data_IF_112805316021
#
_entry.id   IF_112805316021
#
_cell.length_a   1.000
_cell.length_b   1.000
_cell.length_c   1.000
_cell.angle_alpha   90.00
_cell.angle_beta   90.00
_cell.angle_gamma   90.00
#
_symmetry.space_group_name_H-M   'P 1'
#
loop_
_entity.id
_entity.type
_entity.pdbx_description
1 polymer ?
#
# COMPACT_ATOMS: atom_id res chain seq x y z
N UNK A 1 -1.54 -4.97 3.86
CA UNK A 1 -2.44 -4.36 2.59
C UNK A 1 -2.86 -3.44 2.48
N UNK A 2 -2.81 -2.49 1.52
CA UNK A 2 -3.41 -0.86 1.45
C UNK A 2 -4.21 -1.75 0.40
N UNK A 3 -5.86 -1.12 -0.02
CA UNK A 3 -6.76 -0.81 -0.91
C UNK A 3 -7.64 -2.38 -1.18
N UNK A 4 -7.13 -2.90 -0.03
CA UNK A 4 -8.26 -4.30 0.05
C UNK A 4 -9.27 -4.53 -0.39
N UNK A 5 -10.10 -3.59 -0.94
CA UNK A 5 -11.52 -3.62 -1.22
C UNK A 5 -12.06 -4.41 -2.77
N UNK A 6 -11.02 -4.32 -3.26
CA UNK A 6 -11.52 -5.02 -4.79
C UNK A 6 -9.62 -5.45 -5.39
N UNK A 7 -10.32 -6.29 -6.98
CA UNK A 7 -8.73 -6.51 -7.45
C UNK A 7 -7.35 -7.13 -6.68
N UNK A 8 -6.47 -6.47 -7.26
CA UNK A 8 -5.36 -7.00 -6.46
C UNK A 8 -5.13 -6.83 -4.77
N UNK A 9 -5.71 -6.36 -4.39
CA UNK A 9 -5.53 -6.08 -3.08
C UNK A 9 -6.43 -7.20 -2.27
N UNK A 10 -7.56 -7.23 -2.67
CA UNK A 10 -8.32 -8.21 -2.07
C UNK A 10 -8.04 -9.77 -2.38
N UNK A 11 -7.37 -10.52 -3.78
CA UNK A 11 -6.71 -11.57 -4.02
C UNK A 11 -5.60 -11.77 -3.71
N UNK A 12 -5.12 -10.08 -3.02
CA UNK A 12 -3.96 -10.66 -2.31
C UNK A 12 -4.12 -11.21 -0.68
N UNK A 13 -5.20 -10.38 0.08
CA UNK A 13 -5.55 -10.77 1.35
C UNK A 13 -6.16 -11.58 1.46
N UNK A 14 -6.55 -12.23 0.29
CA UNK A 14 -7.34 -13.84 0.30
C UNK A 14 -6.73 -14.81 0.08
N UNK A 15 -5.95 -14.64 -0.58
CA UNK A 15 -4.55 -15.84 -0.92
C UNK A 15 -3.22 -16.04 0.58
N UNK A 16 -3.37 -14.85 1.20
CA UNK A 16 -2.48 -14.92 2.40
C UNK A 16 -3.67 -15.67 3.59
N UNK A 17 -4.86 -15.28 3.65
CA UNK A 17 -6.22 -16.21 4.49
C UNK A 17 -5.81 -17.78 3.99
N UNK A 18 -6.13 -17.88 3.02
CA UNK A 18 -6.09 -19.43 2.11
C UNK A 18 -5.05 -20.16 2.44
N UNK A 19 -3.71 -19.52 2.64
CA UNK A 19 -2.56 -20.22 3.21
C UNK A 19 -1.93 -20.47 4.95
N UNK A 20 -3.52 -20.17 5.64
CA UNK A 20 -3.09 -20.00 6.94
C UNK A 20 -2.29 -18.76 7.67
N UNK A 21 -1.97 -17.94 6.56
CA UNK A 21 -1.23 -16.69 7.07
C UNK A 21 -2.04 -15.51 7.74
N UNK A 22 -1.15 -14.14 8.16
CA UNK A 22 -2.17 -13.08 9.14
C UNK A 22 -2.50 -12.42 7.91
N UNK A 23 -3.27 -11.40 7.70
CA UNK A 23 -3.83 -10.50 7.03
C UNK A 23 -4.12 -9.36 8.00
N UNK A 24 -3.31 -8.31 7.80
CA UNK A 24 -3.91 -6.91 7.85
C UNK A 24 -4.56 -5.76 6.69
N UNK A 25 -5.87 -5.87 6.44
CA UNK A 25 -6.61 -5.56 5.19
C UNK A 25 -7.01 -4.52 5.72
N UNK A 26 -6.68 -3.31 4.79
CA UNK A 26 -6.87 -2.18 5.19
C UNK A 26 -7.64 -1.19 3.90
N UNK A 27 -8.77 -0.56 4.04
CA UNK A 27 -9.84 0.07 3.12
C UNK A 27 -10.60 0.95 3.71
N UNK A 28 -11.10 2.24 2.50
CA UNK A 28 -11.52 3.28 3.36
C UNK A 28 -12.76 3.05 3.83
N UNK A 29 -13.97 1.76 3.80
CA UNK A 29 -14.84 1.09 3.89
C UNK A 29 -14.90 -0.45 4.78
N UNK A 30 -14.21 -0.75 5.27
CA UNK A 30 -14.33 -1.76 6.52
C UNK A 30 -15.69 -3.06 5.66
N UNK A 31 -16.76 -2.60 6.12
CA UNK A 31 -17.93 -3.56 5.55
C UNK A 31 -17.74 -4.22 4.46
N UNK A 32 -16.64 -3.70 3.47
CA UNK A 32 -16.58 -4.09 2.13
C UNK A 32 -16.14 -6.18 2.26
N UNK A 33 -15.18 -6.08 3.66
CA UNK A 33 -14.84 -7.09 4.19
C UNK A 33 -15.40 -7.84 5.02
N UNK A 34 -16.64 -7.65 5.18
CA UNK A 34 -17.68 -8.95 6.49
C UNK A 34 -17.45 -9.93 5.77
N UNK A 35 -17.66 -10.49 4.86
CA UNK A 35 -17.84 -11.89 4.43
C UNK A 35 -16.41 -12.28 4.75
N UNK A 36 -15.31 -11.99 4.61
CA UNK A 36 -13.85 -12.68 5.17
C UNK A 36 -13.70 -12.55 6.70
N UNK A 37 -14.13 -10.90 7.76
CA UNK A 37 -14.44 -11.13 8.45
C UNK A 37 -15.11 -12.41 8.99
N UNK A 38 -16.17 -12.66 8.81
CA UNK A 38 -16.98 -13.85 9.37
C UNK A 38 -16.12 -15.28 9.10
N UNK A 39 -15.44 -15.24 8.07
CA UNK A 39 -14.96 -16.52 8.00
C UNK A 39 -13.74 -17.46 8.90
N UNK A 40 -12.66 -15.64 9.43
CA UNK A 40 -11.16 -15.61 9.70
C UNK A 40 -11.33 -15.20 11.11
N UNK A 41 -10.54 -15.68 11.98
CA UNK A 41 -10.91 -14.91 13.35
C UNK A 41 -9.61 -13.84 13.44
N UNK A 42 -9.83 -13.08 14.06
CA UNK A 42 -9.19 -11.81 14.20
C UNK A 42 -7.80 -11.78 14.75
N UNK A 43 -7.09 -12.91 15.51
CA UNK A 43 -5.65 -13.59 15.39
C UNK A 43 -5.33 -14.44 14.14
N UNK A 44 -5.59 -14.06 12.89
CA UNK A 44 -5.34 -14.25 11.39
C UNK A 44 -5.66 -13.26 10.60
N UNK A 45 -6.98 -12.17 10.52
CA UNK A 45 -7.50 -11.41 9.89
C UNK A 45 -8.11 -9.63 10.99
N UNK A 46 -7.06 -8.75 10.27
CA UNK A 46 -7.51 -7.19 11.56
C UNK A 46 -7.85 -6.98 10.01
N UNK A 47 -9.23 -6.19 9.93
CA UNK A 47 -9.47 -5.33 8.86
C UNK A 47 -9.90 -3.77 9.72
N UNK A 48 -9.08 -2.78 8.96
CA UNK A 48 -9.20 -1.29 9.74
C UNK A 48 -9.48 -0.38 8.12
N UNK A 49 -10.24 0.25 8.96
CA UNK A 49 -10.67 1.72 8.13
C UNK A 49 -8.77 2.82 7.89
N UNK A 50 -8.70 2.83 6.55
CA UNK A 50 -7.75 3.65 5.89
C UNK A 50 -7.98 4.38 4.66
N UNK A 51 -7.62 5.39 4.94
CA UNK A 51 -7.20 6.17 3.92
C UNK A 51 -5.83 6.77 3.51
N UNK A 52 -4.95 6.28 2.82
CA UNK A 52 -3.69 6.45 2.70
C UNK A 52 -3.41 7.90 2.36
N UNK A 53 -4.17 9.13 2.18
CA UNK A 53 -4.35 10.19 2.03
C UNK A 53 -3.94 10.90 3.40
N UNK A 54 -4.27 10.04 4.44
CA UNK A 54 -4.07 10.91 5.73
C UNK A 54 -3.40 10.08 6.79
N UNK A 55 -2.36 10.74 7.12
CA UNK A 55 -0.54 10.46 8.12
C UNK A 55 -1.73 9.60 9.02
N UNK A 56 -2.24 10.47 9.66
CA UNK A 56 -2.62 9.65 10.99
C UNK A 56 -3.15 8.80 10.93
N UNK A 57 -3.91 8.21 9.87
CA UNK A 57 -4.59 6.86 10.10
C UNK A 57 -3.63 5.74 9.56
N UNK A 58 -2.53 6.17 8.21
CA UNK A 58 -1.36 5.84 8.17
C UNK A 58 -1.11 5.24 9.60
N UNK A 59 -0.31 5.76 10.31
CA UNK A 59 0.31 5.57 11.55
C UNK A 59 -0.54 4.75 12.50
N UNK A 60 -1.92 5.08 12.66
CA UNK A 60 -3.00 3.74 13.68
C UNK A 60 -2.83 3.02 13.19
N UNK A 61 -2.70 2.37 11.85
CA UNK A 61 -3.01 1.55 11.23
C UNK A 61 -1.93 0.56 11.45
N UNK A 62 -0.83 1.08 11.65
CA UNK A 62 0.84 0.20 11.99
C UNK A 62 1.01 -0.18 13.37
N UNK A 63 0.61 1.04 14.03
CA UNK A 63 0.45 1.27 15.51
C UNK A 63 -0.61 -0.29 15.61
N UNK A 64 -2.21 -0.81 15.58
CA UNK A 64 -3.00 -1.65 15.24
C UNK A 64 -2.35 -2.88 15.23
N UNK A 65 -1.81 -2.61 13.83
CA UNK A 65 -1.27 -3.74 13.57
C UNK A 65 0.15 -4.41 14.81
N UNK A 66 0.87 -3.60 15.03
CA UNK A 66 1.78 -4.21 16.39
C UNK A 66 1.07 -4.53 17.66
N UNK A 67 -0.10 -3.61 18.14
CA UNK A 67 -0.85 -4.34 19.41
C UNK A 67 -0.98 -5.50 18.96
N UNK A 68 -1.49 -5.87 17.77
CA UNK A 68 -2.32 -7.26 17.46
C UNK A 68 -1.40 -7.94 17.34
N UNK A 69 0.00 -7.70 16.33
CA UNK A 69 0.55 -9.12 15.91
C UNK A 69 2.21 -8.67 16.02
N UNK A 70 2.40 -7.69 16.69
CA UNK A 70 3.51 -7.71 17.22
C UNK A 70 4.86 -7.40 15.94
N UNK A 71 4.95 -7.39 14.67
CA UNK A 71 5.49 -6.87 13.76
C UNK A 71 4.79 -7.35 12.54
N UNK A 72 5.29 -6.88 11.79
CA UNK A 72 4.82 -6.72 10.16
C UNK A 72 6.05 -7.05 9.22
N UNK A 73 5.94 -8.02 8.58
CA UNK A 73 7.15 -8.83 7.55
C UNK A 73 6.79 -8.18 6.33
N UNK A 74 5.79 -7.99 5.82
CA UNK A 74 5.52 -7.74 4.36
C UNK A 74 4.45 -5.96 4.44
N UNK A 75 4.85 -5.07 4.01
CA UNK A 75 3.68 -3.84 3.26
C UNK A 75 3.53 -4.29 2.11
N UNK A 76 2.12 -4.92 1.62
CA UNK A 76 2.13 -4.81 0.19
C UNK A 76 0.94 -3.21 0.12
N UNK A 77 1.58 -2.27 -0.93
CA UNK A 77 1.02 -0.82 -0.95
C UNK A 77 0.38 -0.87 -2.04
N UNK A 78 -0.31 -0.79 -2.52
CA UNK A 78 -1.56 -1.22 -3.46
C UNK A 78 -2.58 -0.54 -3.60
N UNK A 79 -2.93 0.03 -2.46
CA UNK A 79 -4.15 1.28 -2.69
C UNK A 79 -4.04 2.31 -3.99
N UNK A 80 -4.84 2.67 -4.74
CA UNK A 80 -4.51 2.92 -6.01
C UNK A 80 -6.11 3.13 -6.69
N UNK A 81 -6.31 4.11 -7.86
CA UNK A 81 -6.94 4.48 -8.84
C UNK A 81 -6.65 4.55 -10.28
N UNK A 82 -7.56 4.16 -11.06
CA UNK A 82 -6.86 4.46 -12.10
C UNK A 82 -7.84 6.19 -12.41
N UNK A 83 -7.76 6.80 -13.78
CA UNK A 83 -8.63 8.08 -13.77
C UNK A 83 -8.27 7.68 -15.68
N UNK A 84 -9.89 6.82 -16.00
CA UNK A 84 -9.87 7.18 -17.70
C UNK A 84 -10.46 8.34 -18.22
N UNK A 85 -9.61 9.86 -18.39
CA UNK A 85 -9.87 10.66 -19.44
C UNK A 85 -8.74 11.39 -20.07
N UNK A 86 -9.42 12.28 -21.03
CA UNK A 86 -8.08 13.02 -21.74
C UNK A 86 -7.67 14.18 -20.77
N UNK A 87 -6.49 13.96 -21.23
CA UNK A 87 -5.50 14.90 -20.54
C UNK A 87 -5.64 16.37 -20.37
N UNK A 88 -6.24 17.17 -21.80
CA UNK A 88 -6.61 18.33 -21.48
C UNK A 88 -8.04 18.50 -20.80
N UNK A 89 -9.16 17.61 -21.10
CA UNK A 89 -10.12 17.91 -20.22
C UNK A 89 -10.24 17.45 -18.76
N UNK A 90 -9.24 17.13 -18.29
CA UNK A 90 -9.27 16.49 -16.78
C UNK A 90 -9.15 17.78 -15.90
N UNK A 91 -10.13 17.82 -14.78
CA UNK A 91 -10.13 18.62 -14.32
C UNK A 91 -8.92 18.72 -13.09
N UNK A 92 -8.73 19.82 -12.80
CA UNK A 92 -7.73 19.91 -12.15
C UNK A 92 -7.32 19.05 -10.35
N UNK A 93 -8.66 19.60 -9.66
CA UNK A 93 -8.69 18.77 -8.49
C UNK A 93 -9.22 17.34 -8.74
N UNK A 94 -9.20 16.35 -9.87
CA UNK A 94 -9.35 15.12 -9.96
C UNK A 94 -7.99 14.34 -10.30
N UNK A 95 -7.15 15.22 -11.07
CA UNK A 95 -5.91 15.46 -11.66
C UNK A 95 -4.94 15.26 -9.89
N UNK A 96 -5.42 16.46 -8.92
CA UNK A 96 -4.31 16.20 -8.05
C UNK A 96 -5.13 14.96 -6.90
N UNK A 97 -6.62 14.54 -6.77
CA UNK A 97 -6.70 13.63 -5.98
C UNK A 97 -6.07 12.66 -6.45
N UNK A 98 -6.00 12.11 -7.48
CA UNK A 98 -5.49 10.95 -8.45
C UNK A 98 -4.19 10.70 -7.32
N UNK A 99 -3.23 11.86 -8.03
CA UNK A 99 -1.92 11.87 -7.36
C UNK A 99 -1.56 11.77 -5.71
N UNK A 100 -2.22 12.66 -5.10
CA UNK A 100 -2.47 12.22 -3.44
C UNK A 100 -2.77 11.10 -3.19
N UNK A 101 -3.51 10.17 -3.88
CA UNK A 101 -3.91 8.86 -3.84
C UNK A 101 -2.68 7.88 -3.48
N UNK A 102 -2.42 8.13 -5.40
CA UNK A 102 -1.64 6.91 -6.34
C UNK A 102 0.33 7.17 -6.04
N UNK A 103 -0.16 8.28 -5.57
CA UNK A 103 1.80 9.05 -5.35
C UNK A 103 1.86 9.59 -3.86
N UNK A 104 1.63 10.27 -3.71
CA UNK A 104 1.19 10.61 -1.90
C UNK A 104 0.57 9.73 -1.07
N UNK A 105 0.16 9.18 -0.74
CA UNK A 105 -0.65 7.91 -0.35
C UNK A 105 0.61 6.93 -0.25
N UNK A 106 1.38 6.42 -1.41
CA UNK A 106 1.80 5.61 -1.60
C UNK A 106 3.10 5.84 -0.57
N UNK A 107 3.78 7.31 -0.76
CA UNK A 107 4.81 7.43 -0.12
C UNK A 107 4.59 7.99 0.97
N UNK A 108 3.57 8.01 2.17
CA UNK A 108 3.12 8.04 3.21
C UNK A 108 2.91 6.77 3.95
N UNK A 109 2.57 5.76 3.37
CA UNK A 109 2.26 4.06 3.93
C UNK A 109 3.82 3.67 3.48
N UNK A 110 4.56 4.22 2.30
CA UNK A 110 6.32 3.57 2.67
C UNK A 110 7.34 3.91 3.47
N UNK A 111 6.89 5.12 3.61
CA UNK A 111 7.59 5.81 5.00
C UNK A 111 8.00 5.38 5.93
N UNK A 112 6.48 5.53 6.63
CA UNK A 112 6.06 4.39 7.73
C UNK A 112 6.22 3.00 7.64
N UNK A 113 6.07 2.51 6.56
CA UNK A 113 6.76 0.80 6.51
C UNK A 113 7.92 0.28 6.72
N UNK A 114 9.36 1.82 6.06
CA UNK A 114 10.19 1.87 6.15
C UNK A 114 10.68 2.37 8.04
N UNK A 115 10.06 2.77 8.63
CA UNK A 115 10.15 3.48 9.81
C UNK A 115 9.90 2.09 10.89
N UNK A 116 8.60 1.96 10.94
CA UNK A 116 8.45 0.33 11.49
C UNK A 116 9.11 -0.80 11.19
N UNK A 117 9.62 -0.99 10.06
CA UNK A 117 10.48 -2.08 9.86
C UNK A 117 11.76 -1.71 10.47
N UNK A 118 12.72 -0.57 10.77
CA UNK A 118 13.55 -0.48 11.38
C UNK A 118 13.57 -0.11 12.87
N UNK A 119 12.24 0.12 13.75
CA UNK A 119 12.25 0.50 14.74
C UNK A 119 11.35 0.01 15.62
N UNK A 120 10.06 -0.47 15.18
CA UNK A 120 9.51 -1.67 16.09
C UNK A 120 9.17 -2.68 15.76
N UNK A 121 9.89 -3.72 14.63
CA UNK A 121 10.09 -5.13 14.12
C UNK A 121 11.22 -5.61 15.36
N UNK A 122 11.19 -6.82 15.67
CA UNK A 122 12.21 -7.36 16.32
C UNK A 122 13.47 -7.10 15.55
N UNK A 123 14.95 -7.38 16.15
CA UNK A 123 15.82 -6.42 15.95
C UNK A 123 16.24 -7.56 14.82
N UNK A 124 16.89 -6.48 14.05
CA UNK A 124 17.42 -7.72 12.71
C UNK A 124 16.37 -8.31 11.42
N UNK A 125 14.78 -8.49 12.00
CA UNK A 125 14.07 -8.80 11.13
C UNK A 125 13.83 -7.82 9.62
N UNK A 126 13.68 -6.93 10.08
CA UNK A 126 13.71 -6.17 8.95
C UNK A 126 12.33 -6.50 8.29
N UNK A 127 12.31 -6.33 6.63
CA UNK A 127 10.61 -6.18 6.34
C UNK A 127 10.92 -6.16 4.87
N UNK A 128 10.02 -6.11 4.57
CA UNK A 128 9.69 -5.90 3.33
C UNK A 128 8.57 -4.97 2.28
N UNK A 129 8.83 -3.90 1.32
CA UNK A 129 8.21 -3.47 1.18
C UNK A 129 7.61 -3.51 -0.65
N UNK A 130 6.39 -4.19 -0.76
CA UNK A 130 6.06 -4.24 -2.03
C UNK A 130 5.44 -3.10 -2.97
N UNK A 131 5.69 -2.42 -3.93
CA UNK A 131 4.40 -1.44 -3.91
C UNK A 131 4.31 -2.37 -5.52
N UNK A 132 3.06 -1.37 -5.55
CA UNK A 132 1.95 -2.09 -6.93
C UNK A 132 2.08 -0.85 -7.89
N UNK A 133 2.88 -1.26 -8.58
CA UNK A 133 3.30 0.71 -9.78
C UNK A 133 2.36 -0.52 -10.69
N UNK A 134 2.49 -0.31 -12.46
CA UNK A 134 1.92 -0.53 -13.44
C UNK A 134 3.36 -0.28 -14.73
N UNK A 135 2.92 -1.73 -15.73
CA UNK A 135 3.61 -0.90 -16.76
C UNK A 135 3.78 0.43 -17.72
N UNK A 136 2.06 1.17 -16.87
CA UNK A 136 2.17 2.52 -17.80
C UNK A 136 3.24 3.82 -17.27
N UNK A 137 4.07 3.04 -16.04
CA UNK A 137 5.02 3.78 -15.49
C UNK A 137 6.03 3.92 -16.68
N UNK A 138 6.12 2.83 -17.66
CA UNK A 138 6.91 3.54 -18.32
C UNK A 138 6.55 3.89 -19.62
N UNK A 139 5.55 3.62 -19.81
CA UNK A 139 4.98 4.03 -21.16
C UNK A 139 3.55 4.49 -20.79
N UNK A 140 3.61 5.65 -21.40
CA UNK A 140 2.55 6.62 -20.81
C UNK A 140 1.53 5.84 -22.15
N UNK A 141 -0.06 5.79 -21.97
CA UNK A 141 -1.19 5.73 -22.80
C UNK A 141 -2.00 6.62 -22.85
N UNK A 142 -2.77 7.28 -24.27
CA UNK A 142 -3.82 8.13 -24.15
C UNK A 142 -5.20 7.54 -23.10
N UNK A 143 -5.64 8.81 -22.56
CA UNK A 143 -6.75 8.89 -21.47
C UNK A 143 -6.15 7.97 -19.84
N UNK A 144 -5.05 7.74 -19.80
CA UNK A 144 -4.36 8.08 -18.35
C UNK A 144 -3.11 8.39 -17.62
N UNK A 145 -2.86 9.63 -18.70
CA UNK A 145 -2.01 10.03 -18.90
C UNK A 145 -1.66 10.69 -17.02
N UNK A 146 -2.46 11.17 -16.10
CA UNK A 146 -2.43 11.50 -14.80
C UNK A 146 -1.86 10.46 -13.97
N UNK A 147 -2.92 8.89 -14.38
CA UNK A 147 -2.37 7.28 -13.58
C UNK A 147 -0.70 7.28 -14.10
N UNK A 148 -0.90 7.15 -15.47
CA UNK A 148 0.57 7.19 -15.52
C UNK A 148 1.86 7.92 -14.87
N UNK A 149 2.08 8.67 -15.17
CA UNK A 149 2.70 10.14 -14.34
C UNK A 149 2.66 9.89 -12.84
N UNK A 150 1.32 9.53 -12.56
CA UNK A 150 1.39 9.02 -10.61
C UNK A 150 2.54 7.53 -10.48
N UNK A 151 1.79 6.74 -11.52
CA UNK A 151 3.25 5.41 -11.26
C UNK A 151 4.53 5.90 -11.65
N UNK A 152 4.69 6.52 -12.80
CA UNK A 152 6.11 6.91 -12.79
C UNK A 152 6.69 7.67 -12.19
N UNK A 153 5.88 8.53 -11.32
CA UNK A 153 6.71 8.78 -9.80
C UNK A 153 7.27 7.62 -8.63
N UNK A 154 6.35 7.47 -8.02
CA UNK A 154 6.20 6.10 -7.79
C UNK A 154 7.17 5.56 -7.76
N UNK A 155 7.81 4.89 -9.19
CA UNK A 155 8.88 3.91 -9.46
C UNK A 155 10.24 4.85 -9.47
N UNK A 156 10.33 5.71 -9.63
CA UNK A 156 11.36 6.86 -9.15
C UNK A 156 11.70 6.42 -8.01
N UNK A 157 10.72 7.11 -7.38
CA UNK A 157 10.93 7.67 -5.56
C UNK A 157 10.68 6.03 -4.96
N UNK A 158 10.05 4.73 -5.61
CA UNK A 158 10.62 3.47 -5.02
C UNK A 158 12.12 3.36 -4.96
N UNK A 159 12.70 3.46 -6.53
CA UNK A 159 14.27 3.07 -6.72
C UNK A 159 15.21 3.69 -5.77
N UNK A 160 14.99 4.96 -5.90
CA UNK A 160 15.71 5.60 -4.62
C UNK A 160 15.61 5.19 -3.59
N UNK A 161 14.30 5.18 -2.82
CA UNK A 161 14.02 4.66 -1.55
C UNK A 161 14.77 3.35 -1.38
N UNK A 162 14.84 2.12 -2.22
CA UNK A 162 15.32 1.08 -2.17
C UNK A 162 16.95 1.09 -1.73
N UNK A 163 17.90 2.25 -2.60
CA UNK A 163 19.32 2.82 -2.68
C UNK A 163 19.31 3.02 -1.63
N UNK A 164 18.33 3.92 -0.71
CA UNK A 164 18.85 4.72 0.50
C UNK A 164 18.79 3.77 1.99
N UNK A 165 17.88 2.58 1.74
CA UNK A 165 17.92 1.64 2.95
C UNK A 165 19.35 0.97 2.67
N UNK A 166 19.82 1.09 4.21
CA UNK A 166 21.10 0.40 4.89
C UNK A 166 20.83 -1.12 4.87
N UNK A 167 21.70 -1.89 4.28
CA UNK A 167 21.55 -3.36 3.97
C UNK A 167 21.24 -3.90 5.84
N UNK A 168 21.97 -3.54 6.68
CA UNK A 168 22.27 -3.88 7.91
C UNK A 168 20.65 -3.99 8.64
N UNK A 169 19.40 -3.20 7.79
CA UNK A 169 18.87 -2.45 8.16
C UNK A 169 17.12 -3.96 7.83
N UNK A 170 18.18 -4.66 6.57
CA UNK A 170 17.25 -6.07 6.64
C UNK A 170 15.99 -6.17 5.87
N UNK A 171 15.96 -4.67 4.96
CA UNK A 171 14.50 -3.78 4.69
C UNK A 171 14.93 -4.25 2.98
N UNK A 172 13.77 -4.85 2.21
CA UNK A 172 13.88 -5.14 0.71
C UNK A 172 12.75 -4.46 0.16
N UNK A 173 13.03 -3.34 -0.87
CA UNK A 173 11.84 -2.72 -1.56
C UNK A 173 11.93 -3.03 -2.89
N UNK A 174 10.59 -3.48 -3.03
CA UNK A 174 10.64 -3.83 -4.92
C UNK A 174 9.08 -2.94 -5.26
N UNK A 175 9.47 -2.94 -6.85
CA UNK A 175 7.89 -2.74 -7.45
C UNK A 175 7.56 -4.01 -8.29
N UNK A 176 5.83 -4.38 -8.37
CA UNK A 176 5.57 -5.22 -9.09
C UNK A 176 4.35 -4.54 -10.01
#
# INVERSE_FOLDING_TARGET
VTGSSTGFGREMVENVLRNGEIAVATLRKPSVLDDLAAKYPRTQLLVLPLDVTNETQVKSVFEQAKDTFGHIDVVYNNAGQALIQELEGTLMDRARALIDINFWGAVTVSLEAVRFFREENPESAGGMLVQISSYLSLKGSPLLGFYSSSKAALDSFTEVLAQEVLPNWNIRVCNW
#
